data_IF_464014319074
#
_entry.id   IF_464014319074
#
_cell.length_a   1.000
_cell.length_b   1.000
_cell.length_c   1.000
_cell.angle_alpha   90.00
_cell.angle_beta   90.00
_cell.angle_gamma   90.00
#
_symmetry.space_group_name_H-M   'P 1'
#
loop_
_entity.id
_entity.type
_entity.pdbx_description
1 polymer ?
#
# COMPACT_ATOMS: atom_id res chain seq x y z
N UNK A 1 7.47 -19.23 -13.38
CA UNK A 1 6.96 -17.06 -13.43
C UNK A 1 6.01 -16.57 -12.70
N UNK A 2 6.81 -15.72 -12.71
CA UNK A 2 6.32 -14.01 -11.49
C UNK A 2 4.77 -14.15 -12.40
N UNK A 3 4.01 -14.37 -11.22
CA UNK A 3 2.26 -13.88 -11.53
C UNK A 3 2.37 -12.37 -11.91
N UNK A 4 1.93 -12.01 -12.58
CA UNK A 4 1.44 -10.58 -13.48
C UNK A 4 0.46 -9.71 -12.53
N UNK A 5 1.32 -8.78 -11.95
CA UNK A 5 -0.17 -7.83 -11.37
C UNK A 5 -1.11 -7.60 -12.01
N UNK A 6 -2.31 -7.54 -10.86
CA UNK A 6 -3.39 -6.96 -11.75
C UNK A 6 -3.62 -5.78 -11.86
N UNK A 7 -4.66 -5.33 -12.71
CA UNK A 7 -4.78 -3.91 -12.98
C UNK A 7 -5.11 -3.16 -11.94
N UNK A 8 -4.95 -1.89 -11.52
CA UNK A 8 -5.11 -1.07 -10.50
C UNK A 8 -6.40 -0.59 -10.50
N UNK A 9 -7.13 -0.82 -12.21
CA UNK A 9 -9.04 -0.65 -12.02
C UNK A 9 -9.40 -1.25 -11.00
N UNK A 10 -8.54 -2.69 -11.33
CA UNK A 10 -9.25 -3.81 -10.06
C UNK A 10 -9.37 -4.00 -8.49
N UNK A 11 -8.12 -2.82 -8.37
CA UNK A 11 -8.16 -2.51 -6.47
C UNK A 11 -9.88 -1.76 -5.86
N UNK A 12 -10.12 -2.13 -5.21
CA UNK A 12 -11.20 -1.68 -4.36
C UNK A 12 -10.88 0.26 -3.96
N UNK A 13 -12.13 0.73 -4.94
CA UNK A 13 -11.97 2.33 -5.54
C UNK A 13 -11.33 3.16 -4.72
N UNK A 14 -10.83 3.34 -3.32
CA UNK A 14 -10.26 3.75 -2.41
C UNK A 14 -8.78 3.62 -2.08
N UNK A 15 -8.13 2.40 -2.18
CA UNK A 15 -6.82 1.94 -1.65
C UNK A 15 -5.79 1.83 -2.51
N UNK A 16 -5.69 2.32 -3.12
CA UNK A 16 -4.78 2.97 -4.46
C UNK A 16 -3.41 3.69 -4.18
N UNK A 17 -2.36 2.97 -3.80
CA UNK A 17 -1.11 4.09 -2.75
C UNK A 17 -0.05 3.80 -4.17
N UNK A 18 0.67 4.93 -4.26
CA UNK A 18 1.95 4.76 -4.62
C UNK A 18 3.41 4.82 -3.84
N UNK A 19 4.08 3.87 -3.64
CA UNK A 19 4.76 3.24 -2.48
C UNK A 19 5.90 3.15 -3.31
N UNK A 20 7.49 3.69 -2.17
CA UNK A 20 8.49 3.47 -2.33
C UNK A 20 8.22 1.62 -2.52
N UNK A 21 9.24 0.87 -3.42
CA UNK A 21 9.76 -0.45 -2.88
C UNK A 21 9.80 -0.94 -1.99
N UNK A 22 10.62 -0.44 -1.01
CA UNK A 22 11.76 -0.54 0.15
C UNK A 22 10.73 -0.15 1.42
N UNK A 23 9.38 0.30 1.08
CA UNK A 23 8.36 0.70 2.36
C UNK A 23 7.12 -0.35 2.45
N UNK A 24 7.21 -1.26 1.82
CA UNK A 24 7.18 -3.03 2.14
C UNK A 24 7.30 -2.79 3.54
N UNK A 25 7.12 -3.19 4.64
CA UNK A 25 7.43 -3.89 5.73
C UNK A 25 6.87 -5.50 5.75
N UNK A 26 7.26 -6.44 5.88
CA UNK A 26 6.38 -7.44 6.47
C UNK A 26 6.03 -7.38 7.78
N UNK A 27 4.50 -8.33 7.83
CA UNK A 27 4.15 -8.06 9.55
C UNK A 27 5.12 -9.03 10.32
N UNK A 28 6.02 -9.45 10.44
CA UNK A 28 6.96 -9.65 11.54
C UNK A 28 7.87 -8.90 11.13
N UNK A 29 7.66 -7.65 10.88
CA UNK A 29 8.75 -6.29 10.94
C UNK A 29 8.65 -6.03 12.87
N UNK A 30 9.67 -5.76 13.09
CA UNK A 30 8.82 -5.09 14.38
C UNK A 30 8.43 -3.88 14.56
N UNK A 31 8.66 -2.96 13.25
CA UNK A 31 8.33 -1.47 13.09
C UNK A 31 6.98 -1.87 12.92
N UNK A 32 6.25 -2.78 12.02
CA UNK A 32 5.21 -3.04 11.49
C UNK A 32 4.16 -3.79 12.96
N UNK A 33 4.82 -4.15 13.46
CA UNK A 33 4.28 -5.43 14.88
C UNK A 33 3.89 -4.03 16.10
N UNK A 34 4.42 -3.10 16.13
CA UNK A 34 4.39 -1.90 16.63
C UNK A 34 3.16 -1.32 16.07
N UNK A 35 3.50 -1.23 15.05
CA UNK A 35 1.90 -0.14 14.19
C UNK A 35 0.77 -0.70 14.34
N UNK A 36 1.07 -2.13 13.51
CA UNK A 36 -0.43 -2.86 14.34
C UNK A 36 -1.08 -3.44 15.76
N UNK A 37 -0.33 -3.27 16.50
CA UNK A 37 -0.40 -3.18 18.11
C UNK A 37 -1.37 -2.06 18.75
N UNK A 38 -0.34 -0.88 17.89
CA UNK A 38 -1.12 0.36 18.65
C UNK A 38 -2.60 0.64 17.57
N UNK A 39 -2.90 -0.14 16.80
CA UNK A 39 -3.85 -0.22 16.09
C UNK A 39 -4.59 -1.15 16.68
N UNK A 40 -4.63 -2.37 17.71
CA UNK A 40 -5.01 -3.12 18.01
C UNK A 40 -5.57 -4.70 17.25
N UNK A 41 -4.30 -4.42 15.91
CA UNK A 41 -4.28 -5.66 14.84
C UNK A 41 -3.73 -6.96 15.25
N UNK A 42 -3.88 -7.42 16.18
CA UNK A 42 -2.82 -8.17 16.66
C UNK A 42 -3.11 -9.56 15.91
N UNK A 43 -3.97 -10.13 15.01
CA UNK A 43 -4.38 -11.50 14.74
C UNK A 43 -4.71 -11.68 13.06
N UNK A 44 -3.98 -10.32 12.50
CA UNK A 44 -4.34 -10.53 10.70
C UNK A 44 -2.90 -11.20 10.30
N UNK A 45 -3.08 -12.43 9.36
CA UNK A 45 -1.91 -13.13 8.48
C UNK A 45 -1.81 -11.76 7.54
N UNK A 46 -1.22 -10.29 7.79
CA UNK A 46 -1.04 -9.20 7.06
C UNK A 46 0.53 -10.22 6.31
N UNK A 47 -0.12 -9.94 5.00
CA UNK A 47 1.34 -10.21 4.09
C UNK A 47 1.79 -9.33 3.89
N UNK A 48 1.84 -8.08 3.95
CA UNK A 48 2.43 -6.73 4.03
C UNK A 48 1.82 -5.55 4.61
N UNK A 49 2.86 -4.90 5.23
CA UNK A 49 2.28 -3.61 6.16
C UNK A 49 2.96 -2.41 5.25
N UNK A 50 2.23 -1.52 5.53
CA UNK A 50 3.34 -0.31 4.85
C UNK A 50 2.72 0.92 5.96
N UNK A 51 4.00 1.24 6.15
CA UNK A 51 3.80 2.82 6.85
C UNK A 51 3.52 3.89 6.10
N UNK A 52 2.18 4.80 6.04
CA UNK A 52 2.45 5.79 5.48
C UNK A 52 3.12 7.03 5.81
N UNK A 53 3.66 6.81 7.29
CA UNK A 53 4.42 7.85 7.70
C UNK A 53 5.39 8.19 7.02
N UNK A 54 5.94 9.75 6.50
CA UNK A 54 7.01 10.25 6.09
C UNK A 54 6.90 10.26 4.15
N UNK A 55 5.88 10.33 4.03
CA UNK A 55 5.73 10.51 2.79
C UNK A 55 6.38 9.02 1.93
N UNK A 56 6.73 8.04 2.34
CA UNK A 56 6.76 6.98 1.86
C UNK A 56 5.80 6.13 0.94
N UNK A 57 4.71 6.60 0.95
CA UNK A 57 3.70 5.96 0.49
C UNK A 57 2.38 7.20 -0.06
N UNK A 58 1.95 7.69 -0.99
CA UNK A 58 0.79 8.72 -1.44
C UNK A 58 -0.17 7.88 -1.95
N UNK A 59 -1.30 8.76 -1.60
CA UNK A 59 -2.27 8.20 -2.09
C UNK A 59 -2.42 8.97 -3.74
N UNK A 60 -2.75 7.46 -4.86
CA UNK A 60 -2.98 7.66 -6.15
C UNK A 60 -4.52 7.54 -6.57
N UNK A 61 -5.01 8.41 -7.88
CA UNK A 61 -6.03 8.01 -8.66
C UNK A 61 -5.88 6.81 -9.51
N UNK A 62 -6.98 5.78 -9.52
CA UNK A 62 -7.05 5.10 -10.47
C UNK A 62 -6.08 5.19 -12.03
N UNK A 63 -6.23 6.42 -12.10
CA UNK A 63 -5.52 6.67 -13.11
C UNK A 63 -3.38 6.72 -12.75
N UNK A 64 -3.58 6.39 -12.18
CA UNK A 64 -2.06 6.51 -11.43
C UNK A 64 -1.56 7.60 -11.30
N UNK A 65 -2.43 8.71 -11.03
CA UNK A 65 -2.32 10.38 -10.61
C UNK A 65 -2.22 10.77 -9.29
N UNK A 66 -1.30 11.15 -8.41
CA UNK A 66 -0.77 11.80 -7.02
C UNK A 66 -1.84 12.90 -6.91
N UNK A 67 -2.18 13.34 -5.85
CA UNK A 67 -2.92 14.44 -5.71
C UNK A 67 -2.26 15.55 -6.04
N UNK A 68 -1.11 15.56 -6.23
CA UNK A 68 0.19 16.96 -6.76
C UNK A 68 0.25 16.95 -7.86
N UNK A 69 -0.44 15.88 -9.12
CA UNK A 69 -0.79 15.79 -10.96
C UNK A 69 0.40 14.71 -10.87
N UNK A 70 1.61 14.39 -10.17
CA UNK A 70 2.43 13.59 -10.69
C UNK A 70 1.77 12.12 -11.35
N UNK A 71 2.68 11.80 -12.13
CA UNK A 71 2.30 10.10 -11.94
C UNK A 71 3.03 9.59 -11.50
N UNK A 72 2.72 8.35 -10.83
CA UNK A 72 3.55 6.88 -9.98
C UNK A 72 4.77 6.66 -10.21
N UNK A 73 5.55 7.21 -10.36
CA UNK A 73 6.78 6.60 -10.78
C UNK A 73 7.57 5.60 -9.52
N UNK A 74 7.00 4.79 -8.53
CA UNK A 74 7.39 4.44 -7.58
C UNK A 74 6.29 2.90 -8.19
N UNK A 75 6.08 1.82 -6.95
CA UNK A 75 5.81 0.77 -6.79
C UNK A 75 4.20 0.92 -6.57
N UNK A 76 3.13 0.77 -7.37
CA UNK A 76 1.94 1.30 -7.36
C UNK A 76 1.41 0.06 -6.17
N UNK A 77 1.05 -0.01 -5.08
CA UNK A 77 0.46 -1.09 -4.77
C UNK A 77 -1.23 -0.98 -4.19
N UNK A 78 -2.24 -1.99 -4.71
CA UNK A 78 -3.27 -2.31 -3.97
C UNK A 78 -3.52 -2.80 -2.75
N UNK A 79 -4.15 -1.60 -1.37
CA UNK A 79 -4.37 -2.02 -0.30
C UNK A 79 -5.30 -2.47 0.33
N UNK A 80 -5.77 -3.42 0.79
CA UNK A 80 -6.97 -3.96 1.62
C UNK A 80 -7.95 -2.77 2.36
N UNK A 81 -6.64 -2.31 3.59
CA UNK A 81 -7.65 -1.77 4.55
C UNK A 81 -6.17 0.25 5.38
N UNK A 82 -7.38 0.51 4.74
CA UNK A 82 -6.13 1.61 5.73
C UNK A 82 -6.75 2.71 6.82
N UNK A 83 -5.64 2.94 7.69
CA UNK A 83 -5.52 2.81 8.72
C UNK A 83 -5.33 4.93 9.20
N UNK A 84 -6.46 5.67 8.93
CA UNK A 84 -6.28 7.07 8.78
C UNK A 84 -5.27 7.54 8.95
N UNK A 85 -4.50 7.35 7.49
CA UNK A 85 -3.57 7.76 7.14
C UNK A 85 -1.97 7.56 7.56
N UNK A 86 -2.20 6.53 8.91
CA UNK A 86 -0.76 6.27 9.68
C UNK A 86 -0.19 4.54 8.83
N UNK A 87 -1.35 4.01 8.60
CA UNK A 87 -0.53 2.51 7.76
C UNK A 87 -2.02 2.10 6.55
N UNK A 88 -1.34 1.25 6.02
CA UNK A 88 -2.20 0.41 5.25
C UNK A 88 -1.88 -0.79 5.07
N UNK A 89 -2.62 -1.76 4.83
CA UNK A 89 -2.05 -3.36 5.13
C UNK A 89 -3.19 -4.20 4.03
N UNK A 90 -2.22 -5.08 4.29
CA UNK A 90 -2.44 -6.14 2.93
C UNK A 90 -2.29 -6.02 1.16
N UNK A 91 -1.32 -5.59 1.78
CA UNK A 91 -0.82 -4.28 0.05
C UNK A 91 -0.24 -5.68 -1.01
N UNK A 92 -0.90 -5.29 -2.09
CA UNK A 92 -0.44 -6.23 -3.38
C UNK A 92 0.16 -5.19 -4.13
N UNK A 93 1.10 -5.58 -4.89
CA UNK A 93 1.58 -4.97 -6.17
C UNK A 93 0.70 -4.84 -7.32
N UNK A 94 0.07 -4.15 -7.93
CA UNK A 94 -0.28 -3.66 -9.15
C UNK A 94 -0.07 -3.11 -10.37
N UNK A 95 -0.66 -3.53 -11.35
CA UNK A 95 0.34 -2.32 -13.04
C UNK A 95 -0.68 -1.24 -13.07
N UNK A 96 -0.14 -0.12 -13.47
CA UNK A 96 -0.96 1.01 -13.22
C UNK A 96 -1.14 1.15 -15.07
N UNK A 97 -2.12 0.34 -15.27
CA UNK A 97 -2.51 -0.24 -16.77
C UNK A 97 -3.36 1.29 -17.60
N UNK A 98 -2.71 1.60 -18.71
CA UNK A 98 -3.88 2.52 -19.25
C UNK A 98 -4.27 1.37 -20.25
#
# INVERSE_FOLDING_TARGET
>A
PTPTPPPASKCHRNNLYCCKSNSLLAANDPVASFILDALGLTILPVTAVVSLGNGTCNHITAAGVLDNGDTCSQSPVCCQNSFSGLAVIGCSPVTLGV
#
